data_IF_924577821254
#
_entry.id   IF_924577821254
#
_cell.length_a   1.000
_cell.length_b   1.000
_cell.length_c   1.000
_cell.angle_alpha   90.00
_cell.angle_beta   90.00
_cell.angle_gamma   90.00
#
_symmetry.space_group_name_H-M   'P 1'
#
loop_
_entity.id
_entity.type
_entity.pdbx_description
1 polymer ?
#
# COMPACT_ATOMS: atom_id res chain seq x y z
N UNK A 1 -6.39 -25.61 -1.30
CA UNK A 1 -6.04 -24.49 -0.70
C UNK A 1 -5.27 -23.87 -1.59
N UNK A 2 -5.09 -22.45 -1.76
CA UNK A 2 -4.75 -22.19 -3.22
C UNK A 2 -2.99 -21.32 -2.41
N UNK A 3 -2.92 -19.84 -3.42
CA UNK A 3 -1.82 -19.22 -2.82
C UNK A 3 -2.69 -18.26 -2.35
N UNK A 4 -1.33 -17.45 -1.47
CA UNK A 4 -1.36 -16.15 -0.73
C UNK A 4 -1.17 -15.25 -1.46
N UNK A 5 -2.26 -13.86 -2.02
CA UNK A 5 -1.77 -12.39 -2.72
C UNK A 5 -2.23 -11.62 -1.30
N UNK A 6 -1.04 -10.62 -1.65
CA UNK A 6 -1.02 -9.37 -0.91
C UNK A 6 -1.11 -8.23 -2.42
N UNK A 7 -1.68 -7.10 -2.04
CA UNK A 7 -1.46 -5.93 -3.19
C UNK A 7 -0.84 -4.62 -2.45
N UNK A 8 -1.11 -3.78 -3.28
CA UNK A 8 -0.50 -2.10 -2.89
C UNK A 8 -1.62 -1.46 -3.11
N UNK A 9 -1.75 0.25 -2.51
CA UNK A 9 -2.35 1.03 -2.71
C UNK A 9 -3.84 0.93 -2.38
N UNK A 10 -4.96 -0.18 -1.84
CA UNK A 10 -5.90 -0.50 -1.21
C UNK A 10 -7.18 0.77 -1.87
N UNK A 11 -6.76 0.40 -3.33
CA UNK A 11 -8.35 1.07 -3.98
C UNK A 11 -9.67 0.47 -3.89
N UNK A 12 -10.37 1.03 -4.26
CA UNK A 12 -11.68 0.37 -4.25
C UNK A 12 -12.30 -0.74 -4.16
N UNK A 13 -11.15 -1.15 -5.61
CA UNK A 13 -11.73 -2.50 -6.16
C UNK A 13 -11.34 -3.78 -5.28
N UNK A 14 -10.29 -3.30 -4.09
CA UNK A 14 -9.88 -4.58 -3.98
C UNK A 14 -10.61 -5.49 -2.94
N UNK A 15 -11.82 -4.86 -2.35
CA UNK A 15 -12.59 -5.18 -1.70
C UNK A 15 -13.79 -6.21 -1.95
N UNK A 16 -13.94 -5.58 -3.35
CA UNK A 16 -14.91 -6.67 -4.48
C UNK A 16 -14.55 -7.64 -5.03
N UNK A 17 -12.86 -7.97 -5.08
CA UNK A 17 -12.42 -9.25 -5.38
C UNK A 17 -12.89 -10.22 -4.33
N UNK A 18 -12.63 -11.49 -5.35
CA UNK A 18 -13.10 -13.03 -5.00
C UNK A 18 -11.52 -13.95 -5.28
N UNK A 19 -10.99 -14.12 -3.47
CA UNK A 19 -11.05 -13.18 -2.12
C UNK A 19 -10.86 -12.13 -2.24
N UNK A 20 -11.45 -11.17 -1.21
CA UNK A 20 -11.14 -10.20 -0.75
C UNK A 20 -9.70 -9.75 -0.73
N UNK A 21 -9.11 -9.11 -1.49
CA UNK A 21 -7.63 -8.86 -1.38
C UNK A 21 -7.05 -8.02 -0.23
N UNK A 22 -6.08 -8.52 0.81
CA UNK A 22 -5.66 -8.09 1.66
C UNK A 22 -4.27 -7.21 0.95
N UNK A 23 -3.84 -5.90 1.40
CA UNK A 23 -3.50 -5.13 0.73
C UNK A 23 -2.73 -3.79 1.52
N UNK A 24 -1.32 -2.95 1.22
CA UNK A 24 -1.24 -2.11 1.93
C UNK A 24 -2.07 -0.58 1.53
N UNK A 25 -2.73 0.25 2.46
CA UNK A 25 -3.26 1.37 2.44
C UNK A 25 -2.31 2.17 2.30
N UNK A 26 -2.10 3.03 1.09
CA UNK A 26 -0.97 4.31 1.04
C UNK A 26 -2.11 5.61 1.11
N UNK A 27 -1.01 6.29 1.70
CA UNK A 27 -2.11 7.96 2.25
C UNK A 27 -1.87 8.93 1.15
N UNK A 28 -2.64 8.34 -0.19
CA UNK A 28 -2.08 8.86 -1.54
C UNK A 28 -2.86 10.56 -1.88
N UNK A 29 -4.30 10.77 -0.62
CA UNK A 29 -4.43 12.08 -0.95
C UNK A 29 -3.05 12.88 -0.13
N UNK A 30 -2.79 12.54 0.87
CA UNK A 30 -1.30 12.94 1.87
C UNK A 30 -0.54 12.87 0.90
N UNK A 31 -0.11 11.98 0.02
CA UNK A 31 1.43 11.95 -0.83
C UNK A 31 0.78 13.65 -2.11
N UNK A 32 -0.23 13.38 -2.51
CA UNK A 32 -0.47 14.15 -3.32
C UNK A 32 -0.31 16.19 -2.64
N UNK A 33 -0.86 15.91 -1.82
CA UNK A 33 -0.82 16.70 -0.15
C UNK A 33 0.48 17.78 -0.60
N UNK A 34 1.69 17.14 0.13
CA UNK A 34 2.71 17.31 0.06
C UNK A 34 3.24 17.66 -1.15
N UNK A 35 3.25 17.10 -2.02
CA UNK A 35 3.85 16.85 -3.25
C UNK A 35 3.81 17.95 -3.94
N UNK A 36 2.41 18.58 -3.41
CA UNK A 36 2.04 20.44 -4.80
C UNK A 36 2.64 21.28 -3.43
N UNK A 37 2.68 20.67 -1.87
CA UNK A 37 3.06 22.13 -1.25
C UNK A 37 4.57 22.00 -1.59
N UNK A 38 5.62 20.85 -1.23
CA UNK A 38 7.31 21.39 -2.16
C UNK A 38 6.79 21.92 -3.17
N UNK A 39 6.18 20.97 -4.35
CA UNK A 39 6.68 22.02 -5.61
C UNK A 39 6.10 23.83 -6.12
N UNK A 40 5.27 24.48 -4.89
CA UNK A 40 4.76 25.21 -4.32
C UNK A 40 5.94 26.22 -3.76
N UNK A 41 6.56 25.40 -2.67
CA UNK A 41 7.81 26.21 -1.88
C UNK A 41 8.61 26.14 -2.86
N UNK A 42 9.11 25.16 -3.82
CA UNK A 42 10.08 25.56 -4.55
C UNK A 42 10.07 26.56 -5.90
N UNK A 43 8.71 27.01 -6.44
CA UNK A 43 8.35 27.50 -7.14
C UNK A 43 8.97 29.02 -6.46
N UNK A 44 8.15 29.45 -5.25
CA UNK A 44 8.71 30.32 -4.19
C UNK A 44 9.97 31.12 -3.46
N UNK A 45 11.16 29.86 -4.23
CA UNK A 45 12.00 30.02 -4.11
C UNK A 45 12.44 29.56 -2.46
N UNK A 46 11.76 28.87 -1.87
CA UNK A 46 11.78 28.31 -0.06
C UNK A 46 12.72 27.62 0.33
N UNK A 47 12.93 26.43 -0.83
CA UNK A 47 14.23 25.81 -1.29
C UNK A 47 14.76 25.33 -2.61
N UNK A 48 15.93 24.89 -2.50
CA UNK A 48 16.71 24.09 -3.66
C UNK A 48 16.94 23.06 -3.82
N UNK A 49 17.62 22.38 -2.53
CA UNK A 49 17.49 21.09 -2.42
C UNK A 49 16.67 20.07 -3.00
N UNK A 50 16.96 18.75 -2.75
CA UNK A 50 16.32 17.33 -3.24
C UNK A 50 15.80 17.41 -1.99
N UNK A 51 14.29 17.41 -1.85
CA UNK A 51 13.59 17.01 -0.75
C UNK A 51 13.19 15.43 -0.99
N UNK A 52 13.25 14.72 0.16
CA UNK A 52 12.51 13.04 0.82
C UNK A 52 12.06 13.31 2.04
N UNK A 53 10.47 13.05 1.52
CA UNK A 53 9.92 12.70 2.57
C UNK A 53 9.12 11.10 2.39
N UNK A 54 8.61 10.98 3.93
CA UNK A 54 8.28 9.11 3.98
C UNK A 54 6.99 9.54 4.33
N UNK A 55 5.87 9.01 4.06
CA UNK A 55 4.62 8.68 4.47
C UNK A 55 4.27 7.17 5.06
N UNK A 56 3.60 6.81 6.37
CA UNK A 56 3.46 5.47 6.23
C UNK A 56 2.01 4.70 5.85
N UNK A 57 1.79 3.85 5.18
CA UNK A 57 1.28 3.24 5.28
C UNK A 57 0.48 2.30 6.24
N UNK A 58 -0.59 1.98 5.75
CA UNK A 58 -1.29 0.74 7.11
C UNK A 58 -1.44 -0.58 5.78
N UNK A 59 -1.28 -2.07 6.69
CA UNK A 59 -1.78 -3.16 6.36
C UNK A 59 -3.33 -2.86 6.68
N UNK A 60 -4.44 -3.34 5.68
CA UNK A 60 -5.38 -3.87 5.82
C UNK A 60 -5.73 -5.49 5.07
N UNK A 61 -6.06 -5.73 6.57
CA UNK A 61 -6.15 -7.54 6.23
C UNK A 61 -7.46 -8.25 5.82
N UNK A 62 -7.46 -8.58 4.66
CA UNK A 62 -8.69 -9.45 4.02
C UNK A 62 -8.42 -10.83 3.88
N UNK A 63 -9.23 -11.66 3.20
CA UNK A 63 -9.37 -13.00 2.63
C UNK A 63 -8.53 -13.69 1.79
N UNK A 64 -7.52 -12.80 0.93
CA UNK A 64 -6.32 -13.29 0.03
C UNK A 64 -5.49 -13.61 0.81
N UNK A 65 -4.75 -13.72 1.96
CA UNK A 65 -3.65 -14.19 2.76
C UNK A 65 -4.37 -15.03 3.59
N UNK A 66 -3.76 -16.18 3.88
CA UNK A 66 -3.57 -17.00 4.87
C UNK A 66 -2.28 -17.11 5.79
N UNK A 67 -2.22 -17.99 7.45
CA UNK A 67 -1.19 -18.06 7.74
C UNK A 67 -0.38 -19.56 7.06
N UNK A 68 0.58 -19.47 7.11
CA UNK A 68 1.49 -20.38 6.21
C UNK A 68 1.76 -21.67 7.44
N UNK A 69 1.11 -21.90 8.24
CA UNK A 69 0.62 -23.42 9.15
C UNK A 69 -0.36 -23.78 8.56
N UNK A 70 -1.50 -23.10 8.54
CA UNK A 70 -2.42 -23.57 7.65
C UNK A 70 -2.81 -23.62 6.04
N UNK A 71 -1.45 -23.40 5.56
CA UNK A 71 -1.30 -23.90 3.96
C UNK A 71 -0.81 -25.21 3.78
N UNK A 72 -1.50 -25.77 2.66
CA UNK A 72 -1.45 -27.26 2.96
C UNK A 72 -0.22 -27.57 1.99
N UNK A 73 0.23 -26.74 2.00
CA UNK A 73 1.78 -26.82 1.00
C UNK A 73 2.79 -27.33 1.94
N UNK A 74 2.73 -27.24 3.28
CA UNK A 74 4.13 -27.42 4.27
C UNK A 74 3.81 -28.75 4.49
N UNK A 75 2.67 -29.57 3.72
CA UNK A 75 2.54 -31.04 4.00
C UNK A 75 3.20 -31.92 2.53
N UNK A 76 3.74 -31.13 1.70
CA UNK A 76 3.80 -31.84 0.89
C UNK A 76 5.00 -31.75 -0.20
N UNK A 77 6.21 -30.60 0.70
CA UNK A 77 7.72 -30.79 0.34
C UNK A 77 8.54 -31.66 1.95
#
# INVERSE_FOLDING_TARGET
MGWSIISSDDIEQAQFTKPMLTTVALPKVEMGRFAVYLLIDRINGKHDSVTTMELEGHLVIRESCVDAEYSSWNYTI
#
